data_IF_320616020625
#
_entry.id   IF_320616020625
#
_cell.length_a   1.000
_cell.length_b   1.000
_cell.length_c   1.000
_cell.angle_alpha   90.00
_cell.angle_beta   90.00
_cell.angle_gamma   90.00
#
_symmetry.space_group_name_H-M   'P 1'
#
loop_
_entity.id
_entity.type
_entity.pdbx_description
1 polymer ?
#
# COMPACT_ATOMS: atom_id res chain seq x y z
N UNK A 1 -20.85 10.58 -14.62
CA UNK A 1 -19.81 9.19 -14.70
C UNK A 1 -19.34 8.42 -13.50
N UNK A 2 -19.54 7.37 -12.99
CA UNK A 2 -19.01 6.82 -12.44
C UNK A 2 -17.09 7.11 -12.59
N UNK A 3 -16.31 7.32 -11.35
CA UNK A 3 -14.44 7.23 -11.65
C UNK A 3 -14.66 5.92 -12.05
N UNK A 4 -13.64 5.82 -13.97
CA UNK A 4 -12.50 4.80 -13.73
C UNK A 4 -11.42 4.40 -12.79
N UNK A 5 -11.58 3.56 -12.14
CA UNK A 5 -10.10 3.11 -11.42
C UNK A 5 -9.39 1.83 -11.73
N UNK A 6 -8.15 2.26 -12.05
CA UNK A 6 -7.08 1.03 -12.39
C UNK A 6 -6.61 0.47 -10.84
N UNK A 7 -6.25 -0.87 -10.72
CA UNK A 7 -5.81 -1.21 -9.08
C UNK A 7 -4.73 -2.26 -9.93
N UNK A 8 -3.37 -2.29 -9.81
CA UNK A 8 -2.62 -3.22 -9.75
C UNK A 8 -2.06 -4.17 -8.29
N UNK A 9 -2.01 -5.43 -8.61
CA UNK A 9 -2.55 -5.85 -7.61
C UNK A 9 -3.61 -6.19 -6.74
N UNK A 10 -4.56 -6.20 -7.78
CA UNK A 10 -6.27 -6.43 -7.06
C UNK A 10 -6.85 -7.72 -7.02
N UNK A 11 -5.89 -8.86 -6.94
CA UNK A 11 -6.41 -10.28 -6.66
C UNK A 11 -6.41 -10.73 -5.35
N UNK A 12 -5.31 -9.84 -4.36
CA UNK A 12 -5.74 -10.23 -2.97
C UNK A 12 -5.60 -9.03 -2.20
N UNK A 13 -5.19 -9.02 -1.02
CA UNK A 13 -5.28 -7.88 0.05
C UNK A 13 -5.55 -6.52 0.05
N UNK A 14 -4.20 -6.00 0.02
CA UNK A 14 -4.85 -3.95 0.06
C UNK A 14 -5.63 -3.91 -1.06
N UNK A 15 -4.78 -4.16 -2.54
CA UNK A 15 -5.68 -3.88 -3.85
C UNK A 15 -6.97 -4.48 -3.55
N UNK A 16 -7.31 -5.71 -3.44
CA UNK A 16 -8.77 -6.30 -3.12
C UNK A 16 -9.72 -5.65 -2.25
N UNK A 17 -9.42 -5.13 -1.29
CA UNK A 17 -10.33 -3.95 -0.11
C UNK A 17 -10.28 -2.94 -0.98
N UNK A 18 -9.20 -2.23 -1.97
CA UNK A 18 -9.31 -1.12 -2.37
C UNK A 18 -10.63 -0.94 -3.26
N UNK A 19 -10.17 -2.29 -4.24
CA UNK A 19 -11.37 -2.62 -5.49
C UNK A 19 -12.74 -2.86 -4.48
N UNK A 20 -13.18 -3.38 -3.39
CA UNK A 20 -14.02 -3.51 -2.93
C UNK A 20 -15.05 -1.95 -2.18
N UNK A 21 -13.90 -0.86 -2.02
CA UNK A 21 -14.52 0.20 -1.69
C UNK A 21 -14.46 1.21 -2.81
N UNK A 22 -14.31 1.10 -3.81
CA UNK A 22 -14.25 1.56 -5.48
C UNK A 22 -15.63 0.74 -5.68
N UNK A 23 -15.93 -0.19 -5.86
CA UNK A 23 -17.03 -0.99 -5.84
C UNK A 23 -18.68 0.00 -5.64
N UNK A 24 -18.44 0.08 -3.89
CA UNK A 24 -19.17 0.69 -3.16
C UNK A 24 -19.53 1.83 -3.47
N UNK A 25 -18.88 2.80 -4.28
CA UNK A 25 -18.87 4.32 -4.85
C UNK A 25 -19.89 3.66 -6.20
N UNK A 26 -19.83 2.96 -6.72
CA UNK A 26 -20.49 2.16 -8.27
C UNK A 26 -19.30 2.90 -9.02
N UNK A 27 -18.02 2.59 -8.98
CA UNK A 27 -16.70 3.02 -9.68
C UNK A 27 -16.93 2.14 -11.12
N UNK A 28 -16.02 2.36 -12.01
CA UNK A 28 -15.80 1.50 -13.11
C UNK A 28 -14.10 0.55 -12.35
N UNK A 29 -14.01 -0.69 -12.54
CA UNK A 29 -12.59 -0.59 -11.42
C UNK A 29 -12.13 -1.95 -13.02
N UNK A 30 -10.98 -1.63 -12.83
CA UNK A 30 -9.80 -2.03 -13.68
C UNK A 30 -9.09 -3.00 -13.00
N UNK A 31 -9.37 -4.65 -12.46
CA UNK A 31 -8.61 -5.70 -11.80
C UNK A 31 -7.71 -5.76 -12.60
N UNK A 32 -6.26 -5.74 -11.78
CA UNK A 32 -5.01 -6.15 -12.21
C UNK A 32 -4.25 -7.01 -11.72
N UNK A 33 -3.42 -8.28 -11.88
CA UNK A 33 -2.63 -9.04 -11.27
C UNK A 33 -2.10 -10.27 -12.39
N UNK A 34 -1.63 -10.85 -11.61
CA UNK A 34 -1.06 -12.45 -12.70
C UNK A 34 -2.11 -13.22 -12.62
N UNK A 35 -2.34 -13.81 -11.28
CA UNK A 35 -3.15 -14.99 -10.99
C UNK A 35 -4.61 -14.63 -11.77
N UNK A 36 -5.56 -15.37 -12.25
CA UNK A 36 -6.71 -15.27 -13.34
C UNK A 36 -7.86 -15.36 -12.04
N UNK A 37 -7.82 -16.65 -11.29
CA UNK A 37 -8.95 -17.14 -10.24
C UNK A 37 -8.87 -16.06 -8.84
N UNK A 38 -7.90 -15.49 -8.55
CA UNK A 38 -8.02 -14.30 -7.66
C UNK A 38 -8.44 -13.40 -7.82
N UNK A 39 -8.27 -12.73 -10.12
CA UNK A 39 -8.79 -11.64 -10.18
C UNK A 39 -10.40 -11.92 -10.67
N UNK A 40 -10.95 -12.97 -10.89
CA UNK A 40 -12.28 -13.60 -10.88
C UNK A 40 -13.15 -13.29 -9.75
N UNK A 41 -12.61 -14.09 -8.77
CA UNK A 41 -13.15 -13.69 -7.56
C UNK A 41 -13.26 -12.30 -6.50
N UNK A 42 -12.15 -11.64 -7.11
CA UNK A 42 -12.18 -9.76 -6.82
C UNK A 42 -13.85 -9.26 -7.93
N UNK A 43 -13.43 -9.97 -9.17
CA UNK A 43 -14.60 -9.01 -9.97
C UNK A 43 -15.96 -9.67 -9.32
N UNK A 44 -16.48 -10.44 -9.34
CA UNK A 44 -17.50 -11.10 -8.28
C UNK A 44 -18.33 -9.96 -7.10
N UNK A 45 -16.71 -9.76 -6.45
CA UNK A 45 -17.22 -9.08 -5.10
C UNK A 45 -17.57 -7.62 -5.32
N UNK A 46 -16.98 -7.04 -6.80
CA UNK A 46 -16.56 -5.95 -7.29
C UNK A 46 -17.99 -5.32 -7.62
N UNK A 47 -18.71 -6.38 -8.50
CA UNK A 47 -20.02 -6.77 -8.91
C UNK A 47 -21.45 -6.44 -8.20
N UNK A 48 -21.01 -7.59 -6.74
CA UNK A 48 -22.13 -7.38 -6.04
C UNK A 48 -22.39 -6.59 -5.03
N UNK A 49 -21.01 -5.43 -5.01
CA UNK A 49 -20.82 -4.33 -3.89
C UNK A 49 -21.39 -3.20 -5.18
N UNK A 50 -21.96 -3.37 -6.15
CA UNK A 50 -22.69 -2.31 -7.50
C UNK A 50 -21.37 -1.66 -8.18
N UNK A 51 -20.36 -2.09 -8.27
CA UNK A 51 -19.25 -1.91 -9.11
C UNK A 51 -19.21 -2.02 -10.85
N UNK A 52 -18.73 -2.34 -11.68
CA UNK A 52 -18.27 -2.72 -12.75
C UNK A 52 -16.77 -3.31 -13.07
N UNK A 53 -16.32 -4.00 -12.65
CA UNK A 53 -15.66 -5.09 -12.79
C UNK A 53 -15.13 -5.19 -14.32
N UNK A 54 -13.97 -5.05 -14.94
CA UNK A 54 -12.97 -5.48 -15.92
C UNK A 54 -11.74 -6.42 -15.31
N UNK A 55 -11.52 -7.51 -15.82
CA UNK A 55 -10.26 -8.58 -15.27
C UNK A 55 -9.48 -8.24 -16.61
N UNK A 56 -8.32 -8.22 -15.88
CA UNK A 56 -6.85 -7.99 -17.03
C UNK A 56 -5.69 -8.50 -16.19
N UNK A 57 -5.33 -10.11 -16.78
CA UNK A 57 -4.00 -10.63 -16.51
C UNK A 57 -2.91 -9.85 -16.53
N UNK A 58 -2.50 -9.47 -15.74
CA UNK A 58 -1.54 -8.74 -16.60
C UNK A 58 -0.15 -8.98 -15.43
N UNK A 59 1.33 -8.99 -15.86
CA UNK A 59 2.44 -8.40 -15.21
C UNK A 59 2.88 -7.47 -14.89
N UNK A 60 3.13 -6.53 -13.94
CA UNK A 60 3.74 -5.18 -14.15
C UNK A 60 4.62 -5.02 -14.09
N UNK A 61 5.64 -6.02 -14.00
CA UNK A 61 7.40 -5.74 -14.61
C UNK A 61 7.22 -5.37 -15.83
N UNK A 62 6.21 -6.24 -16.80
CA UNK A 62 6.37 -5.79 -18.20
C UNK A 62 5.09 -4.49 -18.94
N UNK A 63 6.22 -3.55 -19.40
CA UNK A 63 5.75 -2.24 -19.74
C UNK A 63 4.76 -2.10 -20.84
N UNK A 64 4.74 -3.77 -21.96
CA UNK A 64 3.85 -3.43 -22.51
C UNK A 64 2.19 -4.12 -22.15
N UNK A 65 2.65 -4.95 -21.14
CA UNK A 65 1.04 -5.47 -20.23
C UNK A 65 0.51 -4.57 -20.07
N UNK A 66 0.99 -3.14 -19.16
CA UNK A 66 0.79 -2.59 -18.31
C UNK A 66 0.02 -1.48 -19.16
N UNK A 67 0.72 -1.30 -20.68
CA UNK A 67 -0.36 -0.57 -21.39
C UNK A 67 -1.30 -0.89 -21.86
N UNK A 68 -1.29 -2.31 -22.04
CA UNK A 68 -3.07 -3.10 -22.52
C UNK A 68 -3.57 -3.00 -21.75
N UNK A 69 -3.25 -2.96 -20.64
CA UNK A 69 -4.20 -2.88 -19.63
C UNK A 69 -5.13 -1.21 -19.32
N UNK A 70 -4.24 -0.08 -19.56
CA UNK A 70 -4.60 0.80 -19.64
C UNK A 70 -5.53 1.42 -21.11
N UNK A 71 -5.08 0.63 -21.96
CA UNK A 71 -5.76 0.75 -23.56
C UNK A 71 -7.29 -0.12 -23.58
N UNK A 72 -7.04 -1.33 -22.53
CA UNK A 72 -8.33 -1.99 -22.25
C UNK A 72 -9.20 -1.30 -21.44
N UNK A 73 -9.08 -0.57 -20.37
CA UNK A 73 -9.53 0.34 -19.66
C UNK A 73 -10.39 1.46 -20.22
N UNK A 74 -9.88 2.19 -20.98
CA UNK A 74 -10.45 3.10 -21.57
C UNK A 74 -11.35 2.99 -23.20
N UNK A 75 -10.68 1.46 -23.99
CA UNK A 75 -11.63 0.94 -24.56
C UNK A 75 -13.08 0.81 -24.01
N UNK A 76 -13.24 0.20 -22.90
CA UNK A 76 -14.50 -0.40 -22.17
C UNK A 76 -15.14 0.88 -21.15
N UNK A 77 -14.53 1.62 -20.48
CA UNK A 77 -15.18 2.42 -19.62
C UNK A 77 -14.77 3.76 -19.92
N UNK A 78 -13.95 4.07 -20.98
CA UNK A 78 -13.68 5.54 -21.19
C UNK A 78 -12.36 6.04 -20.37
N UNK A 79 -12.15 7.48 -20.29
CA UNK A 79 -11.05 7.81 -19.37
C UNK A 79 -10.77 7.38 -18.23
N UNK A 80 -9.45 7.30 -17.99
CA UNK A 80 -9.52 6.41 -17.06
C UNK A 80 -8.92 7.89 -15.56
N UNK A 81 -9.51 7.81 -14.74
CA UNK A 81 -9.70 8.51 -13.59
C UNK A 81 -9.03 8.71 -12.51
N UNK A 82 -8.25 7.40 -12.04
CA UNK A 82 -7.81 7.12 -10.74
C UNK A 82 -6.79 5.96 -11.49
N UNK A 83 -4.97 6.22 -11.12
CA UNK A 83 -4.67 4.89 -11.29
C UNK A 83 -4.14 4.41 -9.69
N UNK A 84 -4.02 2.97 -9.27
CA UNK A 84 -3.43 2.94 -8.16
C UNK A 84 -2.41 1.46 -8.38
N UNK A 85 -1.37 1.84 -8.10
CA UNK A 85 -0.17 0.89 -8.12
C UNK A 85 -0.11 0.40 -6.84
N UNK A 86 -0.36 -1.10 -6.82
CA UNK A 86 -0.26 -1.43 -5.66
C UNK A 86 0.20 -3.62 -5.65
N UNK A 87 0.66 -3.53 -6.33
CA UNK A 87 1.27 -5.26 -6.80
C UNK A 87 2.86 -5.06 -6.12
N UNK A 88 3.07 -5.96 -5.64
CA UNK A 88 4.27 -6.00 -5.21
C UNK A 88 4.80 -8.03 -5.03
N UNK A 89 6.33 -7.85 -4.85
CA UNK A 89 6.44 -8.90 -4.37
C UNK A 89 7.76 -8.68 -3.50
N UNK A 90 7.83 -9.75 -3.01
CA UNK A 90 9.28 -9.85 -1.60
C UNK A 90 9.88 -11.10 -1.32
N UNK A 91 10.44 -11.17 -0.97
CA UNK A 91 11.27 -12.33 -0.30
C UNK A 91 11.57 -12.30 1.12
N UNK A 92 11.77 -13.04 2.35
CA UNK A 92 12.34 -13.26 3.71
C UNK A 92 13.24 -13.94 3.80
N UNK A 93 15.08 -13.41 3.47
CA UNK A 93 15.49 -13.25 3.80
C UNK A 93 16.89 -13.04 4.31
N UNK A 94 18.00 -13.83 4.76
CA UNK A 94 19.49 -12.28 5.00
C UNK A 94 19.66 -12.45 3.79
N UNK A 95 20.33 -10.76 3.71
CA UNK A 95 20.30 -10.37 2.38
C UNK A 95 21.79 -11.33 1.18
N UNK A 96 22.83 -11.73 2.25
CA UNK A 96 23.72 -13.12 1.20
C UNK A 96 22.48 -14.45 0.70
N UNK A 97 21.80 -14.78 0.75
CA UNK A 97 20.97 -15.65 0.38
C UNK A 97 19.97 -15.10 -0.61
N UNK A 98 19.81 -14.40 -0.67
CA UNK A 98 18.39 -13.62 -1.57
C UNK A 98 19.73 -14.09 -3.04
N UNK A 99 19.43 -14.57 -4.26
CA UNK A 99 19.63 -14.86 -5.10
C UNK A 99 20.15 -13.45 -5.78
N UNK A 100 20.62 -13.06 -7.25
CA UNK A 100 20.68 -11.64 -7.77
C UNK A 100 19.33 -12.06 -8.57
N UNK A 101 18.56 -13.48 -9.23
CA UNK A 101 17.47 -13.42 -10.07
C UNK A 101 16.35 -12.62 -8.94
N UNK A 102 16.44 -13.32 -7.77
CA UNK A 102 15.11 -12.80 -7.22
C UNK A 102 15.04 -11.16 -6.55
N UNK A 103 16.00 -10.83 -6.31
CA UNK A 103 16.51 -9.10 -6.63
C UNK A 103 15.92 -8.48 -7.37
N UNK A 104 16.52 -8.58 -8.68
CA UNK A 104 15.87 -8.64 -9.58
C UNK A 104 14.27 -8.74 -9.92
N UNK A 105 14.05 -9.73 -9.78
CA UNK A 105 12.61 -9.42 -9.88
C UNK A 105 11.79 -8.69 -8.79
N UNK A 106 12.16 -8.93 -7.67
CA UNK A 106 11.67 -7.94 -6.81
C UNK A 106 11.40 -6.73 -6.78
N UNK A 107 12.49 -5.96 -8.19
CA UNK A 107 12.78 -4.73 -7.90
C UNK A 107 11.77 -4.21 -9.58
N UNK A 108 11.70 -5.57 -10.51
CA UNK A 108 10.99 -5.00 -11.43
C UNK A 108 9.72 -4.97 -11.05
N UNK A 109 9.06 -6.20 -10.26
CA UNK A 109 7.72 -5.82 -10.09
C UNK A 109 7.13 -5.04 -8.91
N UNK A 110 8.54 -4.27 -7.80
CA UNK A 110 7.75 -3.67 -6.60
C UNK A 110 8.33 -2.60 -7.19
N UNK A 111 9.21 -1.87 -8.05
CA UNK A 111 9.59 -0.55 -8.32
C UNK A 111 9.48 -0.23 -9.78
N UNK A 112 9.93 -1.20 -10.56
CA UNK A 112 9.76 -0.84 -12.28
C UNK A 112 8.23 -0.80 -12.78
N UNK A 113 7.74 -1.70 -12.05
CA UNK A 113 5.85 -2.17 -11.94
C UNK A 113 5.30 -0.77 -11.70
N UNK A 114 5.20 -0.29 -10.51
CA UNK A 114 5.17 1.29 -10.17
C UNK A 114 5.69 2.24 -11.24
N UNK A 115 6.84 2.52 -11.77
CA UNK A 115 6.65 3.67 -13.16
C UNK A 115 6.01 2.31 -14.25
N UNK A 116 6.08 1.63 -14.37
CA UNK A 116 5.16 1.14 -15.87
C UNK A 116 3.70 1.78 -15.59
N UNK A 117 3.11 1.08 -14.77
CA UNK A 117 1.80 2.05 -14.52
C UNK A 117 1.65 3.08 -14.23
N UNK A 118 2.34 3.95 -13.95
CA UNK A 118 2.57 5.52 -13.98
C UNK A 118 2.88 6.26 -15.30
N UNK A 119 3.49 5.33 -16.02
CA UNK A 119 4.00 6.20 -17.60
C UNK A 119 2.85 6.33 -18.05
N UNK A 120 2.26 4.13 -18.02
CA UNK A 120 0.47 4.38 -18.74
C UNK A 120 -0.45 4.70 -18.29
N UNK A 121 -0.40 5.15 -16.60
CA UNK A 121 -1.66 6.78 -16.77
C UNK A 121 -1.61 7.65 -16.87
N UNK A 122 -0.11 8.49 -16.77
CA UNK A 122 0.47 9.90 -17.25
C UNK A 122 0.19 9.90 -19.20
N UNK A 123 0.37 8.85 -19.66
CA UNK A 123 0.41 9.29 -21.08
C UNK A 123 -1.24 9.56 -21.68
N UNK A 124 -2.01 8.94 -20.50
CA UNK A 124 -3.52 9.55 -20.80
C UNK A 124 -4.25 10.32 -19.98
N UNK A 125 -3.44 10.73 -18.73
CA UNK A 125 -4.02 11.52 -17.38
C UNK A 125 -3.13 13.10 -17.99
N UNK A 126 -1.91 13.34 -18.68
CA UNK A 126 -1.77 14.44 -19.07
C UNK A 126 -2.04 14.98 -20.40
N UNK A 127 -2.64 14.56 -21.32
CA UNK A 127 -3.72 15.48 -22.54
C UNK A 127 -4.69 16.11 -22.17
N UNK A 128 -5.03 15.72 -21.18
CA UNK A 128 -6.50 15.76 -20.45
C UNK A 128 -6.57 16.90 -19.37
N UNK A 129 -5.28 17.11 -18.77
CA UNK A 129 -4.51 17.83 -17.52
C UNK A 129 -5.16 17.29 -16.26
N UNK A 130 -5.99 16.09 -16.25
CA UNK A 130 -7.04 15.28 -15.39
C UNK A 130 -6.36 13.86 -14.63
N UNK A 131 -6.20 13.45 -13.40
CA UNK A 131 -5.90 12.53 -13.12
C UNK A 131 -5.39 12.65 -11.77
N UNK A 132 -5.50 11.13 -10.97
CA UNK A 132 -4.63 10.83 -9.83
C UNK A 132 -4.35 9.73 -9.93
N UNK A 133 -2.45 9.36 -9.75
CA UNK A 133 -2.18 8.06 -9.49
C UNK A 133 -1.75 8.03 -8.11
N UNK A 134 -1.98 7.06 -7.50
CA UNK A 134 -1.27 6.65 -6.39
C UNK A 134 -0.83 5.28 -5.80
N UNK A 135 0.82 5.92 -5.28
CA UNK A 135 1.36 4.79 -5.28
C UNK A 135 1.84 4.12 -3.81
N UNK A 136 1.06 2.59 -4.05
CA UNK A 136 1.15 2.60 -2.34
C UNK A 136 1.95 1.86 -1.50
N UNK A 137 2.58 2.97 -1.45
CA UNK A 137 4.02 2.95 -0.20
C UNK A 137 4.34 1.97 0.99
N UNK A 138 4.97 2.18 1.76
CA UNK A 138 5.15 1.46 2.80
C UNK A 138 5.92 2.12 4.22
N UNK A 139 5.87 2.14 5.06
CA UNK A 139 6.35 2.65 6.42
C UNK A 139 7.86 2.05 6.21
N UNK A 140 8.11 1.15 5.70
CA UNK A 140 9.43 0.59 4.37
C UNK A 140 10.23 1.08 3.65
N UNK A 141 9.50 1.90 2.87
CA UNK A 141 10.10 2.96 2.13
C UNK A 141 10.77 4.02 2.98
N UNK A 142 11.08 4.23 4.38
CA UNK A 142 11.48 5.53 4.86
C UNK A 142 12.01 4.72 5.63
N UNK A 143 11.82 3.42 6.35
CA UNK A 143 12.64 2.97 7.49
C UNK A 143 12.66 1.53 6.72
N UNK A 144 14.23 0.94 6.53
CA UNK A 144 14.49 -0.58 5.87
C UNK A 144 14.39 -1.05 7.68
N UNK A 145 14.20 -2.43 7.32
CA UNK A 145 14.34 -3.96 7.85
C UNK A 145 15.17 -4.55 7.82
N UNK A 146 15.73 -5.27 8.50
CA UNK A 146 16.80 -6.84 8.29
C UNK A 146 15.44 -7.75 7.59
N UNK A 147 16.14 -9.17 6.60
CA UNK A 147 15.20 -9.52 5.94
C UNK A 147 14.61 -9.40 5.08
N UNK A 148 14.46 -8.15 4.41
CA UNK A 148 13.46 -7.80 3.57
C UNK A 148 14.42 -6.60 2.91
N UNK A 149 15.49 -6.44 2.50
CA UNK A 149 16.34 -5.61 1.65
C UNK A 149 16.01 -5.51 0.36
N UNK A 150 15.91 -6.44 -0.61
CA UNK A 150 15.44 -5.87 -1.87
C UNK A 150 13.60 -5.06 -1.97
N UNK A 151 12.81 -5.63 -0.86
CA UNK A 151 11.40 -4.62 -1.04
C UNK A 151 11.94 -3.23 -0.38
N UNK A 152 12.69 -2.94 0.65
CA UNK A 152 13.05 -1.97 1.60
C UNK A 152 13.54 -1.12 0.05
N UNK A 153 14.45 -1.30 -0.42
CA UNK A 153 15.06 -0.68 -1.57
C UNK A 153 14.01 -0.42 -2.24
N UNK A 154 13.23 -1.11 -3.06
CA UNK A 154 12.42 -1.29 -3.92
C UNK A 154 11.26 0.53 -3.70
N UNK A 155 10.98 -0.22 -2.09
CA UNK A 155 10.12 1.12 -1.60
C UNK A 155 10.46 2.50 -1.44
N UNK A 156 12.05 2.52 -1.14
CA UNK A 156 12.04 3.26 -1.27
C UNK A 156 12.64 4.50 -2.21
N UNK A 157 13.12 3.78 -3.71
CA UNK A 157 12.83 3.44 -5.05
C UNK A 157 11.71 4.95 -5.47
N UNK A 158 10.22 4.17 -4.89
CA UNK A 158 9.28 4.35 -5.70
C UNK A 158 8.84 6.26 -4.35
N UNK A 159 9.33 6.14 -3.25
CA UNK A 159 9.56 7.81 -2.80
C UNK A 159 10.36 8.60 -3.58
N UNK A 160 11.85 8.15 -3.93
CA UNK A 160 12.62 9.25 -4.77
C UNK A 160 11.75 9.62 -5.94
N UNK A 161 11.13 8.37 -7.19
CA UNK A 161 11.23 8.67 -8.41
C UNK A 161 9.40 9.64 -8.42
N UNK A 162 8.64 9.12 -7.22
CA UNK A 162 8.04 10.18 -6.80
C UNK A 162 8.14 11.13 -6.63
N UNK A 163 8.89 11.92 -5.61
CA UNK A 163 9.21 12.99 -5.67
C UNK A 163 9.84 13.71 -6.80
N UNK A 164 10.76 13.06 -7.65
CA UNK A 164 11.36 13.88 -8.67
C UNK A 164 9.50 14.07 -10.10
N UNK A 165 9.18 13.10 -10.18
CA UNK A 165 7.74 13.37 -11.17
C UNK A 165 6.68 14.53 -10.33
N UNK A 166 6.68 14.45 -9.45
CA UNK A 166 5.95 15.87 -8.90
C UNK A 166 6.32 17.19 -8.87
N UNK A 167 8.16 17.22 -9.05
CA UNK A 167 8.68 18.54 -9.32
C UNK A 167 7.83 18.70 -10.72
N UNK A 168 8.45 17.27 -11.55
CA UNK A 168 8.47 17.85 -13.27
C UNK A 168 6.76 18.14 -13.26
N UNK A 169 5.78 17.59 -12.90
CA UNK A 169 4.28 18.24 -12.89
C UNK A 169 3.64 19.34 -12.60
N UNK A 170 4.49 19.93 -11.28
CA UNK A 170 4.23 21.16 -11.04
C UNK A 170 5.11 22.42 -11.96
N UNK A 171 6.24 21.74 -12.52
CA UNK A 171 7.14 22.56 -13.15
C UNK A 171 6.29 23.32 -14.42
N UNK A 172 5.68 21.76 -14.95
CA UNK A 172 4.98 21.92 -16.74
C UNK A 172 3.11 22.69 -15.36
N UNK A 173 2.95 23.01 -14.65
CA UNK A 173 1.92 23.29 -13.96
C UNK A 173 0.85 22.55 -14.39
N UNK A 174 0.74 21.33 -14.41
CA UNK A 174 -0.52 20.07 -14.61
C UNK A 174 -0.92 20.17 -13.61
N UNK A 175 -2.44 19.65 -13.72
CA UNK A 175 -3.33 19.23 -12.61
C UNK A 175 -3.87 17.64 -12.85
N UNK A 176 -2.32 16.92 -12.75
CA UNK A 176 -2.34 15.93 -12.91
C UNK A 176 -1.65 15.59 -11.46
N UNK A 177 -2.17 14.92 -10.93
CA UNK A 177 -1.54 14.40 -9.03
C UNK A 177 -1.15 13.10 -9.05
N UNK A 178 0.11 13.42 -8.18
CA UNK A 178 0.75 11.89 -7.83
C UNK A 178 1.24 11.34 -6.59
N UNK A 179 0.31 10.85 -5.50
CA UNK A 179 1.26 10.86 -4.38
C UNK A 179 1.27 9.58 -3.76
N UNK A 180 1.72 9.22 -3.02
CA UNK A 180 2.76 8.25 -1.83
C UNK A 180 1.33 7.29 -0.65
N UNK A 181 0.93 6.41 -0.48
CA UNK A 181 0.53 6.42 0.50
C UNK A 181 0.76 5.36 1.64
N UNK A 182 1.58 5.48 2.59
CA UNK A 182 2.85 5.00 3.30
C UNK A 182 2.10 3.63 4.30
N UNK A 183 2.10 2.42 4.00
CA UNK A 183 1.12 1.67 4.66
C UNK A 183 2.06 1.18 5.81
N UNK A 184 1.28 0.66 7.14
CA UNK A 184 1.71 0.16 8.13
C UNK A 184 2.00 -1.35 7.81
N UNK A 185 2.05 -2.41 8.63
CA UNK A 185 2.27 -3.72 8.78
C UNK A 185 0.40 -4.32 8.32
N UNK A 186 0.45 -5.00 7.55
CA UNK A 186 -1.53 -5.31 6.80
C UNK A 186 -1.30 -6.83 7.55
N UNK A 187 -2.54 -7.27 7.39
CA UNK A 187 -2.81 -8.50 7.13
C UNK A 187 -2.82 -8.79 5.99
N UNK A 188 -2.19 -9.04 5.62
CA UNK A 188 -2.37 -9.65 3.84
C UNK A 188 -2.43 -11.29 3.64
N UNK A 189 -2.24 -12.22 2.60
CA UNK A 189 -2.61 -13.02 2.22
C UNK A 189 -0.65 -13.54 1.91
N UNK A 190 0.06 -12.44 2.14
CA UNK A 190 1.07 -12.39 1.01
C UNK A 190 2.12 -13.14 2.18
N UNK A 191 1.86 -13.47 3.21
CA UNK A 191 2.59 -14.08 4.30
C UNK A 191 2.71 -15.80 4.59
N UNK A 192 1.22 -15.95 3.32
CA UNK A 192 1.18 -17.35 3.05
C UNK A 192 2.02 -18.10 2.12
N UNK A 193 2.33 -17.14 0.95
CA UNK A 193 3.24 -17.56 0.01
C UNK A 193 4.44 -16.76 -0.20
N UNK A 194 4.70 -15.66 0.33
CA UNK A 194 6.26 -14.71 0.61
C UNK A 194 7.29 -15.75 0.06
N UNK A 195 8.02 -16.03 -0.58
CA UNK A 195 9.48 -16.60 -0.84
C UNK A 195 10.03 -16.65 0.69
N UNK A 196 10.36 -17.37 1.56
CA UNK A 196 11.01 -17.51 2.39
C UNK A 196 12.05 -18.52 2.44
N UNK A 197 13.29 -18.17 3.50
CA UNK A 197 14.26 -18.96 3.66
C UNK A 197 14.69 -18.78 5.36
N UNK A 198 13.30 -17.87 5.99
CA UNK A 198 13.22 -18.07 7.46
C UNK A 198 12.86 -19.83 7.87
N UNK A 199 13.26 -19.80 8.98
CA UNK A 199 13.03 -21.48 9.95
C UNK A 199 11.85 -21.30 10.65
N UNK A 200 10.88 -20.09 10.35
CA UNK A 200 9.72 -19.97 10.62
C UNK A 200 8.97 -19.04 10.00
N UNK A 201 7.83 -19.23 10.38
CA UNK A 201 6.43 -18.70 9.30
C UNK A 201 6.70 -17.12 9.80
N UNK A 202 6.85 -16.68 8.42
CA UNK A 202 6.87 -14.78 8.46
C UNK A 202 5.72 -14.19 8.95
N UNK A 203 5.82 -12.85 9.28
CA UNK A 203 4.83 -12.02 9.94
C UNK A 203 4.86 -10.63 9.66
N UNK A 204 3.53 -10.35 9.82
CA UNK A 204 3.71 -8.51 9.79
C UNK A 204 4.67 -7.79 11.00
N UNK A 205 4.97 -6.99 10.56
CA UNK A 205 5.56 -6.81 12.48
C UNK A 205 4.61 -6.13 13.22
N UNK A 206 4.15 -6.16 14.39
CA UNK A 206 2.76 -5.79 14.94
C UNK A 206 3.35 -3.62 15.42
N UNK A 207 1.93 -2.83 15.84
CA UNK A 207 0.96 -3.56 15.32
C UNK A 207 0.28 -3.55 13.90
N UNK A 208 -0.76 -4.85 13.60
CA UNK A 208 -0.79 -5.09 11.96
C UNK A 208 -2.54 -4.34 11.90
N UNK A 209 -2.80 -4.41 10.76
CA UNK A 209 -3.90 -4.07 10.73
C UNK A 209 -4.63 -4.58 9.62
N UNK A 210 -5.95 -4.80 9.62
CA UNK A 210 -6.60 -5.37 8.65
C UNK A 210 -6.58 -4.60 7.28
N UNK A 211 -6.73 -4.84 6.10
CA UNK A 211 -6.71 -4.95 4.68
C UNK A 211 -7.67 -3.75 4.08
N UNK A 212 -8.95 -3.49 5.09
CA UNK A 212 -9.73 -1.93 4.99
C UNK A 212 -9.32 -0.85 5.92
N UNK A 213 -8.44 -0.86 6.62
CA UNK A 213 -7.37 -0.01 7.08
C UNK A 213 -6.64 0.87 5.89
N UNK A 214 -6.10 -0.32 5.49
CA UNK A 214 -4.85 0.21 4.27
C UNK A 214 -5.25 0.63 2.83
N UNK A 215 -6.99 0.03 2.73
CA UNK A 215 -7.61 0.59 1.54
C UNK A 215 -8.19 1.72 1.88
N UNK A 216 -8.74 2.47 3.14
CA UNK A 216 -8.98 3.64 3.12
C UNK A 216 -8.22 4.33 3.44
N UNK A 217 -7.09 4.28 3.77
CA UNK A 217 -6.02 5.30 3.67
C UNK A 217 -5.38 5.61 1.92
N UNK A 218 -5.87 5.04 0.62
CA UNK A 218 -5.62 4.42 -0.53
C UNK A 218 -6.97 5.61 -0.96
N UNK A 219 -7.76 5.17 -0.49
CA UNK A 219 -8.94 5.48 -0.96
C UNK A 219 -8.91 7.42 -0.80
N UNK A 220 -8.60 7.61 0.30
CA UNK A 220 -8.51 9.17 0.77
C UNK A 220 -6.82 9.47 0.70
N UNK A 221 -6.51 9.33 0.29
CA UNK A 221 -5.07 9.65 -0.94
C UNK A 221 -5.64 10.24 -2.40
N UNK A 222 -6.38 9.16 -2.70
CA UNK A 222 -6.97 9.35 -4.08
C UNK A 222 -8.13 10.72 -4.00
N UNK A 223 -8.63 10.74 -3.02
CA UNK A 223 -9.60 11.59 -3.36
C UNK A 223 -9.01 13.17 -2.55
N UNK A 224 -7.87 13.08 -1.82
CA UNK A 224 -7.35 14.15 -1.52
C UNK A 224 -5.41 13.91 -2.12
N UNK A 225 -5.27 14.36 -3.43
CA UNK A 225 -4.08 13.74 -3.72
C UNK A 225 -3.19 15.27 -3.92
N UNK A 226 -3.56 16.29 -3.10
CA UNK A 226 -2.40 17.08 -3.22
C UNK A 226 -1.19 17.08 -2.01
N UNK A 227 -1.00 16.74 -1.47
CA UNK A 227 -0.13 16.08 -0.56
C UNK A 227 0.71 14.59 -0.68
N UNK A 228 2.27 15.31 -0.83
CA UNK A 228 2.80 13.91 -1.78
C UNK A 228 3.04 12.69 -1.02
N UNK A 229 2.81 12.60 0.49
CA UNK A 229 2.54 11.39 1.41
C UNK A 229 1.02 11.45 2.44
N UNK A 230 0.64 10.39 2.34
CA UNK A 230 0.15 9.98 3.48
C UNK A 230 0.17 8.50 4.38
N UNK A 231 0.63 9.06 5.84
CA UNK A 231 0.40 7.72 6.53
C UNK A 231 -0.30 7.31 7.31
N UNK A 232 -0.50 6.08 6.87
CA UNK A 232 -1.74 5.15 7.45
C UNK A 232 -1.12 4.53 8.58
N UNK A 233 -1.97 4.29 9.63
CA UNK A 233 -1.49 3.92 10.99
C UNK A 233 -1.19 4.60 11.77
N UNK A 234 -0.64 4.37 13.07
CA UNK A 234 -0.03 5.31 14.00
C UNK A 234 1.14 4.52 14.17
N UNK A 235 1.68 3.66 14.26
CA UNK A 235 2.86 2.84 13.94
C UNK A 235 3.59 3.37 12.66
N UNK A 236 3.29 3.44 11.70
CA UNK A 236 3.72 4.22 10.43
C UNK A 236 4.41 5.68 10.59
N UNK A 237 3.32 6.46 11.34
CA UNK A 237 3.96 7.87 11.95
C UNK A 237 4.95 7.82 12.83
N UNK A 238 4.81 6.78 13.90
CA UNK A 238 6.00 6.68 14.85
C UNK A 238 7.46 5.98 13.99
N UNK A 239 7.08 5.29 13.18
CA UNK A 239 8.31 4.51 12.42
C UNK A 239 9.12 5.75 11.90
N UNK A 240 8.70 6.41 10.76
CA UNK A 240 8.99 7.62 10.30
C UNK A 240 9.70 8.53 11.01
N UNK A 241 8.75 9.11 12.18
CA UNK A 241 9.75 10.30 12.85
C UNK A 241 10.40 10.06 13.89
N UNK A 242 10.57 8.56 14.50
CA UNK A 242 11.45 7.91 14.73
C UNK A 242 12.91 7.97 14.07
N UNK A 243 12.46 6.85 12.77
CA UNK A 243 13.84 7.33 11.52
C UNK A 243 14.14 8.92 11.11
N UNK A 244 13.44 9.50 11.50
CA UNK A 244 14.21 11.48 11.14
C UNK A 244 14.66 11.92 12.35
N UNK A 245 14.63 11.20 13.42
CA UNK A 245 15.37 11.91 14.60
C UNK A 245 16.17 11.79 15.30
N UNK A 246 16.12 9.65 15.30
CA UNK A 246 17.12 9.07 15.87
C UNK A 246 17.72 8.08 15.26
N UNK A 247 18.03 8.24 14.26
CA UNK A 247 17.87 6.82 13.08
C UNK A 247 19.19 6.02 13.97
N UNK A 248 20.15 6.16 14.14
CA UNK A 248 21.35 5.37 14.69
C UNK A 248 20.56 4.41 15.86
N UNK A 249 20.23 5.28 16.70
CA UNK A 249 19.40 4.07 17.95
C UNK A 249 18.54 3.06 17.48
N UNK A 250 17.59 3.34 16.17
CA UNK A 250 16.59 2.39 15.33
C UNK A 250 17.53 1.16 14.75
N UNK A 251 18.49 1.70 14.36
CA UNK A 251 19.80 0.85 13.85
C UNK A 251 19.92 -0.50 15.18
N UNK A 252 20.28 -0.04 16.20
CA UNK A 252 21.04 -0.57 17.15
C UNK A 252 19.26 -1.81 17.74
N UNK A 253 18.16 -1.18 17.79
CA UNK A 253 17.26 -1.90 17.94
C UNK A 253 16.89 -2.78 17.45
N UNK A 254 16.45 -2.42 16.02
CA UNK A 254 16.38 -3.23 15.08
C UNK A 254 17.55 -4.41 14.80
N UNK A 255 18.79 -4.19 15.00
CA UNK A 255 19.39 -5.50 14.79
C UNK A 255 19.45 -6.06 16.03
N UNK A 256 18.81 -6.25 17.15
CA UNK A 256 18.19 -6.86 18.45
C UNK A 256 16.92 -7.54 18.01
N UNK A 257 15.80 -6.73 17.33
CA UNK A 257 14.82 -7.28 17.56
C UNK A 257 14.01 -7.71 16.24
N UNK A 258 14.27 -7.25 15.26
CA UNK A 258 14.09 -7.26 13.91
C UNK A 258 13.98 -8.37 13.16
N UNK A 259 14.71 -9.27 13.83
CA UNK A 259 14.72 -10.71 12.96
C UNK A 259 13.14 -11.40 13.64
N UNK A 260 13.66 -11.29 14.76
CA UNK A 260 12.45 -12.03 15.75
C UNK A 260 10.63 -11.88 15.59
N UNK A 261 10.92 -10.31 15.42
CA UNK A 261 9.58 -9.54 14.86
C UNK A 261 8.66 -9.68 13.95
N UNK A 262 9.59 -10.31 12.87
CA UNK A 262 9.38 -11.25 11.68
C UNK A 262 9.31 -12.39 11.29
N UNK A 263 8.29 -13.21 12.56
CA UNK A 263 8.60 -14.56 12.49
C UNK A 263 7.47 -14.44 13.51
N UNK A 264 6.60 -16.00 13.41
CA UNK A 264 5.54 -16.37 14.18
C UNK A 264 6.73 -18.15 14.86
N UNK A 265 5.69 -18.80 15.46
CA UNK A 265 6.43 -19.98 15.79
C UNK A 265 5.91 -20.99 15.18
N UNK A 266 5.19 -20.52 14.22
CA UNK A 266 4.71 -21.70 13.32
C UNK A 266 5.56 -21.85 12.60
N UNK A 267 5.37 -23.30 11.49
CA UNK A 267 6.21 -23.66 10.18
C UNK A 267 6.14 -23.21 9.28
N UNK A 268 6.70 -22.73 8.40
CA UNK A 268 6.64 -21.97 7.11
C UNK A 268 5.28 -23.44 5.75
N UNK A 269 4.50 -22.63 5.49
CA UNK A 269 3.89 -23.83 4.50
C UNK A 269 5.12 -23.98 3.55
N UNK A 270 5.54 -25.59 3.02
CA UNK A 270 5.75 -26.01 1.87
C UNK A 270 5.30 -25.46 0.52
N UNK A 271 6.50 -25.24 -0.36
CA UNK A 271 6.40 -25.19 -1.70
C UNK A 271 5.95 -24.38 -2.87
N UNK A 272 4.54 -23.26 -1.78
CA UNK A 272 3.91 -22.19 -2.36
C UNK A 272 4.99 -20.51 -2.07
N UNK A 273 5.47 -20.01 -3.70
CA UNK A 273 5.37 -18.69 -3.57
C UNK A 273 5.37 -18.44 -4.81
N UNK A 274 5.07 -17.10 -4.92
CA UNK A 274 4.41 -15.63 -5.56
C UNK A 274 5.36 -15.37 -6.08
N UNK A 275 6.99 -15.21 -6.20
CA UNK A 275 7.99 -14.04 -6.58
C UNK A 275 7.60 -14.39 -8.24
N UNK A 276 7.89 -15.50 -9.19
CA UNK A 276 7.82 -15.84 -10.40
C UNK A 276 6.71 -15.85 -10.97
N UNK A 277 5.40 -17.17 -10.32
CA UNK A 277 4.59 -17.39 -10.72
C UNK A 277 3.40 -17.40 -10.01
N UNK A 278 2.28 -16.89 -10.18
CA UNK A 278 1.37 -16.75 -9.36
C UNK A 278 0.49 -17.92 -8.88
N UNK A 279 -0.31 -17.55 -7.51
CA UNK A 279 -0.59 -18.75 -6.83
C UNK A 279 -1.88 -18.85 -6.98
N UNK A 280 -2.66 -17.99 -7.66
CA UNK A 280 -4.04 -17.69 -7.56
C UNK A 280 -4.43 -17.81 -8.80
N UNK A 281 -3.97 -18.84 -9.64
CA UNK A 281 -4.42 -19.31 -11.23
C UNK A 281 -5.95 -19.68 -11.55
N UNK A 282 -6.34 -20.65 -10.16
CA UNK A 282 -7.71 -21.06 -10.53
C UNK A 282 -8.31 -20.30 -9.50
N UNK A 283 -9.60 -20.55 -9.69
CA UNK A 283 -10.48 -19.95 -8.78
C UNK A 283 -10.70 -20.51 -7.42
N UNK A 284 -10.28 -21.85 -7.41
CA UNK A 284 -10.37 -22.46 -6.35
C UNK A 284 -8.73 -22.09 -4.95
N UNK A 285 -8.00 -21.67 -5.57
CA UNK A 285 -6.67 -20.99 -4.71
C UNK A 285 -7.17 -19.25 -4.58
N UNK A 286 -8.15 -18.53 -4.67
CA UNK A 286 -9.00 -17.70 -4.27
C UNK A 286 -8.06 -17.24 -2.96
N UNK A 287 -7.37 -16.10 -2.48
CA UNK A 287 -6.89 -16.24 -1.12
C UNK A 287 -7.72 -15.06 -0.44
N UNK A 288 -8.28 -14.01 -1.14
CA UNK A 288 -9.14 -12.85 -0.58
C UNK A 288 -8.20 -11.78 -0.27
N UNK A 289 -8.72 -10.94 0.60
CA UNK A 289 -8.20 -9.68 1.21
C UNK A 289 -7.28 -10.33 2.12
N UNK A 290 -7.83 -11.06 3.01
CA UNK A 290 -7.44 -11.18 4.65
C UNK A 290 -5.75 -11.97 4.52
N UNK A 291 -4.95 -12.03 5.43
CA UNK A 291 -4.04 -13.06 5.71
C UNK A 291 -4.64 -13.71 7.29
N UNK A 292 -3.62 -14.81 7.94
CA UNK A 292 -3.87 -15.73 8.89
C UNK A 292 -3.84 -14.76 9.91
N UNK A 293 -3.93 -13.64 10.19
CA UNK A 293 -3.66 -13.16 11.27
C UNK A 293 -4.87 -12.10 12.20
N UNK A 294 -6.05 -12.39 11.41
CA UNK A 294 -7.34 -11.69 12.08
C UNK A 294 -7.88 -11.53 13.43
N UNK A 295 -6.94 -12.25 14.10
CA UNK A 295 -7.15 -12.52 15.66
C UNK A 295 -6.15 -11.07 16.28
N UNK A 296 -5.54 -10.94 15.50
CA UNK A 296 -4.27 -9.45 16.01
C UNK A 296 -4.34 -8.44 15.59
N UNK A 297 -4.95 -8.58 14.35
CA UNK A 297 -5.03 -7.24 13.61
C UNK A 297 -6.16 -6.62 13.68
N UNK A 298 -6.07 -5.17 14.23
CA UNK A 298 -6.98 -3.66 14.30
C UNK A 298 -7.29 -3.31 13.18
N UNK A 299 -8.87 -3.46 13.28
CA UNK A 299 -9.78 -3.42 12.68
C UNK A 299 -10.21 -1.31 11.80
N UNK A 300 -9.47 -0.91 12.93
CA UNK A 300 -9.16 0.14 13.43
C UNK A 300 -8.24 1.51 13.18
N UNK A 301 -7.58 2.39 12.91
CA UNK A 301 -7.04 3.23 13.57
C UNK A 301 -7.47 4.94 13.81
N UNK A 302 -6.65 4.95 15.27
CA UNK A 302 -7.74 6.21 15.63
C UNK A 302 -6.85 6.92 15.07
N UNK A 303 -5.51 7.13 14.21
CA UNK A 303 -5.20 8.11 13.46
C UNK A 303 -5.57 8.43 12.35
N UNK A 304 -6.07 7.40 11.80
CA UNK A 304 -6.85 7.62 10.38
C UNK A 304 -8.06 8.22 10.81
N UNK A 305 -9.04 8.40 11.99
CA UNK A 305 -9.94 9.20 12.28
C UNK A 305 -9.61 10.85 12.28
N UNK A 306 -8.18 10.90 12.83
CA UNK A 306 -7.61 12.24 13.23
C UNK A 306 -7.52 12.70 11.75
N UNK A 307 -7.32 11.84 11.00
CA UNK A 307 -6.98 12.93 9.62
C UNK A 307 -7.73 13.28 8.85
N UNK A 308 -8.68 12.45 9.22
CA UNK A 308 -9.70 12.60 7.98
C UNK A 308 -10.94 13.32 8.81
N UNK A 309 -10.81 14.04 9.78
CA UNK A 309 -11.82 15.01 10.69
C UNK A 309 -10.72 16.37 11.29
N UNK A 310 -10.04 17.26 10.49
CA UNK A 310 -9.22 17.61 11.01
C UNK A 310 -9.55 18.89 11.65
N UNK A 311 -10.86 19.59 11.11
CA UNK A 311 -11.23 20.08 12.26
C UNK A 311 -11.99 20.07 13.50
N UNK A 312 -12.45 18.80 13.91
CA UNK A 312 -12.86 17.75 15.26
C UNK A 312 -11.54 17.43 15.80
N UNK A 313 -10.33 17.20 14.99
CA UNK A 313 -9.02 16.88 15.88
C UNK A 313 -8.63 18.78 15.98
N UNK A 314 -8.44 19.57 15.23
CA UNK A 314 -8.21 21.09 15.81
C UNK A 314 -8.70 21.33 17.19
N UNK A 315 -10.27 21.45 17.37
CA UNK A 315 -11.19 21.38 17.99
C UNK A 315 -10.84 20.87 19.71
N UNK A 316 -10.51 19.63 19.42
CA UNK A 316 -9.83 18.77 20.49
C UNK A 316 -8.83 18.78 21.02
N UNK A 317 -7.77 19.30 20.31
CA UNK A 317 -6.59 19.60 20.65
C UNK A 317 -7.05 21.12 21.44
N UNK A 318 -7.32 22.07 21.10
CA UNK A 318 -7.63 23.40 21.56
C UNK A 318 -8.53 23.06 22.94
N UNK A 319 -9.35 22.21 22.93
CA UNK A 319 -10.09 22.28 24.28
C UNK A 319 -9.20 21.41 25.34
N UNK A 320 -8.19 20.74 24.87
CA UNK A 320 -7.18 19.90 25.87
C UNK A 320 -6.65 20.91 26.15
N UNK A 321 -5.50 21.44 25.61
CA UNK A 321 -4.89 23.09 26.12
C UNK A 321 -5.37 23.71 26.73
N UNK A 322 -6.86 24.15 26.33
CA UNK A 322 -7.59 25.05 27.56
C UNK A 322 -7.44 24.40 28.71
N UNK A 323 -8.14 23.08 29.13
CA UNK A 323 -8.35 22.51 29.81
C UNK A 323 -6.91 21.89 30.52
N UNK A 324 -6.05 21.67 30.30
CA UNK A 324 -4.30 22.17 31.08
C UNK A 324 -4.13 23.14 31.33
N UNK A 325 -4.12 24.67 30.30
CA UNK A 325 -4.05 25.61 30.95
C UNK A 325 -5.11 25.97 32.61
N UNK A 326 -5.98 25.57 32.27
CA UNK A 326 -6.89 26.04 33.34
C UNK A 326 -6.71 25.54 34.64
N UNK A 327 -6.08 23.76 34.69
CA UNK A 327 -5.90 22.93 35.74
C UNK A 327 -4.97 23.45 36.31
N UNK A 328 -3.56 23.87 35.61
CA UNK A 328 -2.26 24.66 35.75
C UNK A 328 -2.91 25.89 36.87
N UNK A 329 -3.18 26.82 36.20
CA UNK A 329 -4.27 27.91 36.53
C UNK A 329 -4.43 27.73 38.20
N UNK A 330 -4.91 26.54 38.33
CA UNK A 330 -5.91 26.30 39.67
C UNK A 330 -5.10 25.43 40.36
N UNK A 331 -4.42 24.63 40.57
CA UNK A 331 -3.07 24.45 40.96
C UNK A 331 -1.87 25.51 41.49
N UNK A 332 -1.87 26.62 40.76
CA UNK A 332 -1.31 27.67 40.95
C UNK A 332 -1.70 29.05 42.33
N UNK A 333 -3.28 28.69 41.80
CA UNK A 333 -4.30 29.64 43.00
C UNK A 333 -4.45 28.98 43.79
N UNK A 334 -4.20 28.14 44.31
CA UNK A 334 -4.72 27.04 45.54
C UNK A 334 -3.08 26.88 46.70
N UNK A 335 -2.21 27.57 46.19
CA UNK A 335 -0.66 27.55 46.99
C UNK A 335 -0.34 29.05 47.50
N UNK A 336 -1.33 29.92 47.29
CA UNK A 336 -1.27 31.25 48.04
C UNK A 336 -2.42 31.42 48.64
#
# INVERSE_FOLDING_TARGET
>A
MPPTVVITGASAGIGRATARLYARRGADVVLVARGEGGLEAAADEVAALGGRPLVRPADVADPAQTEAVAEAAEKEFGPIDIWINCAFASVFAPFEEITPEEYRRITEVTYLGFVNGTRSALKRMLPRDRGTIVQVGSALGERSIPLQSAYCGAKHAINGFTSSLRTELLHRGSSVRVTVAQMPAVNTPQFEWVRSRLAKHPMPVPPIYQPEVAARGVLYAADHPGRKQYYVGASTVATIWANRLVPALLDRYLARTGFDSQRTDRIPPAGLDNLFEPVDRDPADDQGAHGSFDDTAHARSWQETLVRHPAATALGAGAALLGTVRGIRRLTSSSA
#
